data_IF_393367786190
#
_entry.id   IF_393367786190
#
_cell.length_a   1.000
_cell.length_b   1.000
_cell.length_c   1.000
_cell.angle_alpha   90.00
_cell.angle_beta   90.00
_cell.angle_gamma   90.00
#
_symmetry.space_group_name_H-M   'P 1'
#
loop_
_entity.id
_entity.type
_entity.pdbx_description
1 polymer ?
#
# COMPACT_ATOMS: atom_id res chain seq x y z
N UNK A 1 18.53 8.22 0.19
CA UNK A 1 18.72 6.51 -0.17
C UNK A 1 19.79 6.55 -0.80
N UNK A 2 19.61 7.23 -2.53
CA UNK A 2 20.88 7.19 -3.28
C UNK A 2 22.10 7.37 -2.47
N UNK A 3 22.04 8.63 -2.01
CA UNK A 3 23.58 8.45 -0.75
C UNK A 3 23.92 7.60 0.13
N UNK A 4 23.31 7.06 0.84
CA UNK A 4 23.83 6.03 1.80
C UNK A 4 23.84 4.51 1.32
N UNK A 5 23.27 4.54 0.32
CA UNK A 5 22.86 3.19 -0.05
C UNK A 5 24.31 2.71 -0.96
N UNK A 6 24.98 1.41 -0.63
CA UNK A 6 26.33 0.81 -1.20
C UNK A 6 25.67 0.16 -2.78
N UNK A 7 27.22 0.45 -3.60
CA UNK A 7 26.61 -0.09 -4.93
C UNK A 7 26.09 -1.74 -4.95
N UNK A 8 24.87 -1.90 -5.58
CA UNK A 8 23.84 -2.85 -5.74
C UNK A 8 23.37 -2.82 -4.58
N UNK A 9 22.85 -1.92 -3.52
CA UNK A 9 22.07 -1.81 -2.41
C UNK A 9 20.95 -1.99 -2.63
N UNK A 10 20.06 -2.23 -1.54
CA UNK A 10 18.43 -2.72 -2.34
C UNK A 10 17.87 -1.54 -1.04
N UNK A 11 16.22 -1.11 -1.75
CA UNK A 11 15.42 -0.33 -0.49
C UNK A 11 14.88 -1.34 -0.68
N UNK A 12 13.69 -1.35 0.53
CA UNK A 12 12.27 -2.25 1.00
C UNK A 12 11.97 -1.23 1.37
N UNK A 13 10.32 -0.97 0.52
CA UNK A 13 9.35 0.16 1.22
C UNK A 13 8.27 -0.86 1.19
N UNK A 14 7.35 -0.16 2.31
CA UNK A 14 6.71 -0.99 2.15
C UNK A 14 5.20 0.35 3.02
N UNK A 15 4.14 0.84 1.83
CA UNK A 15 3.12 2.08 1.96
C UNK A 15 2.06 1.53 1.28
N UNK A 16 1.02 2.14 2.23
CA UNK A 16 -0.34 1.88 1.13
C UNK A 16 -0.86 2.22 -0.36
N UNK A 17 -1.64 1.54 -0.59
CA UNK A 17 -2.14 1.71 -2.15
C UNK A 17 -3.19 2.38 -2.34
N UNK A 18 -3.52 3.33 -2.92
CA UNK A 18 -4.46 4.57 -2.94
C UNK A 18 -5.57 4.02 -3.79
N UNK A 19 -4.88 3.25 -5.02
CA UNK A 19 -5.48 2.68 -6.25
C UNK A 19 -6.16 1.18 -6.19
N UNK A 20 -6.48 0.44 -4.53
CA UNK A 20 -6.68 -0.74 -4.00
C UNK A 20 -8.28 -0.64 -4.06
N UNK A 21 -8.42 -2.01 -3.97
CA UNK A 21 -10.27 -2.69 -3.82
C UNK A 21 -10.71 -1.11 -2.53
N UNK A 22 -10.49 -1.42 -1.69
CA UNK A 22 -10.68 -1.31 -0.37
C UNK A 22 -10.86 0.33 -0.17
N UNK A 23 -9.01 0.86 -0.91
CA UNK A 23 -9.79 2.59 -1.11
C UNK A 23 -10.41 3.11 -1.74
N UNK A 24 -11.15 2.67 -2.60
CA UNK A 24 -12.33 2.88 -3.19
C UNK A 24 -13.50 2.62 -2.71
N UNK A 25 -13.85 1.41 -2.18
CA UNK A 25 -14.67 0.97 -0.98
C UNK A 25 -15.13 2.09 -0.10
N UNK A 26 -14.01 2.28 0.91
CA UNK A 26 -13.96 3.25 1.85
C UNK A 26 -14.06 4.72 1.29
N UNK A 27 -13.83 5.51 0.62
CA UNK A 27 -13.56 6.61 0.27
C UNK A 27 -12.52 7.36 1.01
N UNK A 28 -13.15 8.22 1.67
CA UNK A 28 -13.14 9.47 2.53
C UNK A 28 -12.56 8.50 3.98
N UNK A 29 -13.33 7.41 4.03
CA UNK A 29 -13.22 6.82 5.37
C UNK A 29 -12.00 5.50 5.68
N UNK A 30 -11.52 5.62 4.23
CA UNK A 30 -10.03 4.38 4.25
C UNK A 30 -9.58 5.03 4.91
N UNK A 31 -8.90 3.91 5.84
CA UNK A 31 -7.83 4.27 7.28
C UNK A 31 -6.69 4.72 6.82
N UNK A 32 -6.08 4.09 5.43
CA UNK A 32 -4.62 4.37 5.29
C UNK A 32 -4.28 5.30 4.65
N UNK A 33 -5.67 6.11 4.36
CA UNK A 33 -5.24 7.63 4.16
C UNK A 33 -4.43 8.35 4.90
N UNK A 34 -4.62 8.37 6.16
CA UNK A 34 -3.90 8.51 7.61
C UNK A 34 -3.63 9.57 7.67
N UNK A 35 -3.97 10.81 7.38
CA UNK A 35 -4.00 12.56 7.16
C UNK A 35 -3.79 13.23 8.33
N UNK A 36 -3.04 13.73 8.89
CA UNK A 36 -1.91 14.36 8.09
C UNK A 36 -0.48 13.66 8.45
N UNK A 37 -0.49 12.44 8.87
CA UNK A 37 0.81 11.60 8.89
C UNK A 37 1.00 11.14 7.46
N UNK A 38 0.69 10.77 7.04
CA UNK A 38 0.57 10.65 5.26
C UNK A 38 0.23 11.70 4.25
N UNK A 39 0.98 12.49 3.89
CA UNK A 39 0.90 13.44 2.97
C UNK A 39 1.10 12.88 1.74
N UNK A 40 1.59 11.93 1.23
CA UNK A 40 2.04 11.45 0.17
C UNK A 40 1.34 10.15 -0.03
N UNK A 41 0.34 9.69 -1.00
CA UNK A 41 -0.23 8.30 -1.55
C UNK A 41 0.58 8.11 -2.55
N UNK A 42 0.56 6.71 -2.58
CA UNK A 42 1.61 6.23 -3.60
C UNK A 42 0.42 5.10 -4.22
N UNK A 43 0.82 4.89 -5.42
CA UNK A 43 0.45 3.79 -6.58
C UNK A 43 1.78 3.24 -7.00
N UNK A 44 1.57 1.80 -7.34
CA UNK A 44 2.53 1.33 -8.23
C UNK A 44 3.57 1.82 -9.39
N UNK A 45 2.86 2.58 -9.88
CA UNK A 45 3.36 3.43 -11.09
C UNK A 45 4.00 4.72 -10.41
N UNK A 46 3.32 5.34 -9.72
CA UNK A 46 4.11 6.58 -8.99
C UNK A 46 5.21 6.16 -8.15
N UNK A 47 5.30 5.03 -7.45
CA UNK A 47 6.23 5.02 -6.67
C UNK A 47 7.69 4.46 -7.77
N UNK A 48 7.33 3.86 -8.20
CA UNK A 48 7.72 3.14 -9.42
C UNK A 48 9.07 4.26 -10.45
N UNK A 49 7.86 5.27 -10.85
CA UNK A 49 8.29 6.73 -11.34
C UNK A 49 9.49 7.28 -10.78
N UNK A 50 8.83 7.47 -9.46
CA UNK A 50 9.44 8.63 -8.48
C UNK A 50 11.18 7.94 -8.39
N UNK A 51 11.40 6.42 -7.91
CA UNK A 51 12.53 6.15 -7.47
C UNK A 51 13.26 5.31 -9.26
N UNK A 52 12.93 5.66 -10.52
CA UNK A 52 13.25 5.65 -11.99
C UNK A 52 14.20 6.93 -11.49
N UNK A 53 13.93 8.06 -11.43
CA UNK A 53 14.30 9.50 -11.67
C UNK A 53 15.36 9.46 -10.84
N UNK A 54 15.64 8.82 -9.62
CA UNK A 54 16.92 8.48 -8.80
C UNK A 54 17.82 7.36 -8.64
N UNK A 55 17.66 6.90 -10.39
CA UNK A 55 18.38 5.86 -10.49
C UNK A 55 18.64 4.46 -9.67
N UNK A 56 17.26 3.65 -8.76
CA UNK A 56 16.93 3.01 -8.92
C UNK A 56 15.68 2.12 -9.85
N UNK A 57 15.45 0.90 -10.01
CA UNK A 57 15.42 -0.38 -10.57
C UNK A 57 14.57 -0.64 -9.77
N UNK A 58 12.93 -1.03 -9.61
CA UNK A 58 11.93 -1.86 -9.41
C UNK A 58 12.49 -3.48 -9.47
N UNK A 59 12.48 -4.02 -8.58
CA UNK A 59 13.21 -5.67 -8.51
C UNK A 59 11.74 -6.59 -8.29
N UNK A 60 11.43 -6.35 -7.24
CA UNK A 60 9.82 -7.29 -7.20
C UNK A 60 8.80 -6.19 -6.27
N UNK A 61 7.63 -6.45 -6.12
CA UNK A 61 6.56 -6.18 -5.32
C UNK A 61 5.72 -7.65 -4.69
N UNK A 62 5.74 -7.39 -3.57
CA UNK A 62 4.84 -8.32 -2.57
C UNK A 62 3.66 -7.27 -1.81
N UNK A 63 2.63 -8.20 -1.42
CA UNK A 63 1.08 -7.82 -1.24
C UNK A 63 1.36 -7.44 0.27
N UNK A 64 1.14 -6.71 1.26
CA UNK A 64 0.99 -6.66 2.53
C UNK A 64 0.00 -7.15 3.07
N UNK A 65 -0.72 -8.44 3.04
CA UNK A 65 -1.91 -9.57 3.43
C UNK A 65 -2.77 -9.10 4.68
N UNK A 66 -2.20 -8.97 5.55
CA UNK A 66 -2.58 -8.66 7.28
C UNK A 66 -3.01 -7.14 7.49
N UNK A 67 -1.98 -6.23 7.00
CA UNK A 67 -1.97 -4.97 6.62
C UNK A 67 -4.04 -4.58 5.83
N UNK A 68 -4.53 -5.27 4.92
CA UNK A 68 -5.37 -5.15 4.61
C UNK A 68 -6.86 -5.21 5.26
N UNK A 69 -6.51 -5.91 7.15
CA UNK A 69 -7.70 -6.47 7.62
C UNK A 69 -7.29 -5.33 8.63
N UNK A 70 -6.26 -4.48 8.91
CA UNK A 70 -6.03 -3.67 9.79
C UNK A 70 -6.85 -2.57 9.06
N UNK A 71 -6.55 -2.34 8.03
CA UNK A 71 -7.13 -1.14 7.47
C UNK A 71 -8.38 -1.05 7.64
N UNK A 72 -8.41 -2.20 6.93
CA UNK A 72 -10.74 -2.60 6.82
C UNK A 72 -11.26 -2.30 8.25
N UNK A 73 -10.50 -3.10 9.52
CA UNK A 73 -11.18 -2.41 10.40
C UNK A 73 -10.77 -0.96 11.02
N UNK A 74 -9.97 -0.70 10.97
CA UNK A 74 -9.81 1.13 11.48
C UNK A 74 -10.79 1.67 10.19
N UNK A 75 -11.01 1.59 9.14
CA UNK A 75 -11.96 2.34 8.40
C UNK A 75 -13.59 1.89 8.76
N UNK A 76 -14.01 0.75 9.09
CA UNK A 76 -15.25 0.45 9.53
C UNK A 76 -15.35 1.25 10.60
N UNK A 77 -14.41 1.27 11.81
CA UNK A 77 -14.77 1.92 12.72
C UNK A 77 -14.71 3.76 12.54
N UNK A 78 -14.06 4.31 11.61
CA UNK A 78 -14.41 5.84 10.90
C UNK A 78 -15.79 5.88 10.38
N UNK A 79 -16.06 4.93 9.30
CA UNK A 79 -17.12 4.90 8.40
C UNK A 79 -18.70 5.15 9.78
N UNK A 80 -18.65 4.09 10.92
CA UNK A 80 -19.46 3.86 11.60
C UNK A 80 -19.39 4.01 13.18
N UNK A 81 -18.33 4.39 13.53
CA UNK A 81 -18.03 5.18 14.38
C UNK A 81 -18.18 3.20 15.87
N UNK A 82 -18.37 2.21 15.06
CA UNK A 82 -17.89 1.18 15.87
C UNK A 82 -17.21 0.44 15.36
N UNK A 83 -16.47 -0.20 16.37
CA UNK A 83 -15.66 -1.88 15.80
C UNK A 83 -16.37 -2.83 15.30
N UNK A 84 -16.60 -2.88 14.11
CA UNK A 84 -17.24 -4.10 13.13
C UNK A 84 -16.03 -5.11 13.14
N UNK A 85 -15.54 -5.97 13.99
CA UNK A 85 -14.53 -6.77 13.63
C UNK A 85 -14.81 -8.09 12.20
N UNK A 86 -16.32 -8.01 12.47
CA UNK A 86 -17.05 -9.33 11.30
C UNK A 86 -16.53 -8.63 9.99
N UNK A 87 -17.36 -7.65 9.83
CA UNK A 87 -17.03 -6.60 8.95
C UNK A 87 -16.00 -6.67 8.36
N UNK A 88 -15.16 -5.97 8.95
CA UNK A 88 -13.48 -5.63 8.54
C UNK A 88 -13.14 -6.70 8.10
N UNK A 89 -13.11 -7.95 9.04
CA UNK A 89 -12.37 -9.09 8.57
C UNK A 89 -12.73 -9.63 6.93
N UNK A 90 -14.33 -9.58 7.04
CA UNK A 90 -14.90 -9.73 5.61
C UNK A 90 -14.17 -8.78 4.33
N UNK A 91 -14.60 -7.91 4.59
CA UNK A 91 -13.74 -6.85 3.60
C UNK A 91 -12.18 -7.02 3.79
N UNK A 92 -11.25 -6.96 4.41
CA UNK A 92 -9.99 -7.44 4.24
C UNK A 92 -9.66 -8.82 3.23
N UNK A 93 -10.66 -9.80 3.86
CA UNK A 93 -10.58 -10.70 2.70
C UNK A 93 -10.88 -10.62 1.47
N UNK A 94 -11.83 -9.85 0.81
CA UNK A 94 -12.23 -9.53 -0.44
C UNK A 94 -11.44 -8.86 -1.15
N UNK A 95 -10.75 -7.41 -0.53
CA UNK A 95 -9.53 -6.45 -0.52
C UNK A 95 -8.38 -7.42 -0.73
N UNK A 96 -7.95 -8.36 -0.50
CA UNK A 96 -6.70 -9.37 -0.57
C UNK A 96 -7.23 -10.18 -1.91
N UNK A 97 -8.36 -10.46 -2.07
CA UNK A 97 -8.76 -11.17 -3.36
C UNK A 97 -8.79 -10.73 -4.60
N UNK A 98 -9.27 -9.72 -4.49
CA UNK A 98 -9.41 -8.67 -5.80
C UNK A 98 -8.15 -8.19 -5.78
N UNK A 99 -7.43 -7.58 -4.88
CA UNK A 99 -6.10 -7.01 -5.33
C UNK A 99 -5.09 -8.11 -5.58
N UNK A 100 -4.85 -9.33 -4.91
CA UNK A 100 -3.69 -10.54 -6.13
C UNK A 100 -4.71 -10.81 -7.19
N UNK A 101 -5.90 -10.71 -7.94
CA UNK A 101 -6.27 -11.34 -9.01
C UNK A 101 -6.77 -10.23 -9.93
N UNK A 102 -6.36 -8.92 -9.32
CA UNK A 102 -6.36 -7.85 -10.44
C UNK A 102 -5.08 -7.09 -10.36
N UNK A 103 -4.81 -6.14 -11.43
CA UNK A 103 -3.78 -5.38 -11.53
C UNK A 103 -3.45 -4.10 -10.90
N UNK A 104 -4.76 -3.78 -10.06
CA UNK A 104 -4.90 -3.13 -9.06
C UNK A 104 -3.91 -3.33 -7.61
N UNK A 105 -4.12 -4.32 -6.98
CA UNK A 105 -2.96 -4.49 -5.80
C UNK A 105 -3.69 -4.53 -4.87
N UNK A 106 -3.08 -5.00 -3.61
CA UNK A 106 -3.71 -5.23 -2.73
C UNK A 106 -3.24 -3.45 -1.15
N UNK A 107 -4.60 -3.47 -0.42
CA UNK A 107 -4.54 -2.39 0.48
C UNK A 107 -2.86 -1.73 0.55
N UNK A 108 -1.94 -2.42 0.57
CA UNK A 108 -0.29 -2.15 0.97
C UNK A 108 0.10 -3.00 -0.09
N UNK A 109 1.72 -2.76 -0.57
CA UNK A 109 2.45 -3.06 -1.54
C UNK A 109 3.41 -2.98 -0.66
N UNK A 110 4.33 -3.89 -0.61
CA UNK A 110 6.20 -3.67 -0.46
C UNK A 110 6.46 -3.75 -2.05
N UNK A 111 7.37 -3.04 -2.25
CA UNK A 111 8.15 -2.47 -3.17
C UNK A 111 9.67 -2.61 -2.82
N UNK A 112 10.53 -3.55 -3.77
CA UNK A 112 11.96 -3.78 -3.59
C UNK A 112 12.68 -2.98 -4.80
N UNK A 113 13.14 -2.65 -4.51
CA UNK A 113 14.33 -1.81 -5.63
C UNK A 113 15.49 -1.61 -5.46
N UNK A 114 16.33 -1.43 -6.65
CA UNK A 114 17.96 -1.83 -6.31
C UNK A 114 18.51 -0.78 -7.19
N UNK A 115 19.10 -0.29 -6.38
CA UNK A 115 20.40 0.96 -7.18
C UNK A 115 20.99 0.59 -8.47
N UNK A 116 20.72 1.66 -9.65
CA UNK A 116 21.49 1.44 -10.84
C UNK A 116 22.92 1.86 -10.76
N UNK A 117 23.78 0.61 -11.14
CA UNK A 117 24.99 1.24 -11.34
C UNK A 117 25.48 2.18 -12.42
#
# INVERSE_FOLDING_TARGET
FSRILSKNGKVIIAVPNHKSWDAKHYKEFWAAWDVPIHLWHFSKDTIEKLFSKHNFKLIKTKPMLFDSFYVALLSEEFKTAKKKFISGFIIGIISNTIGMLTKKGCSSTIYIFEKKN
#
